data_IF_394689839800
#
_entry.id   IF_394689839800
#
_cell.length_a   1.000
_cell.length_b   1.000
_cell.length_c   1.000
_cell.angle_alpha   90.00
_cell.angle_beta   90.00
_cell.angle_gamma   90.00
#
_symmetry.space_group_name_H-M   'P 1'
#
loop_
_entity.id
_entity.type
_entity.pdbx_description
1 polymer ?
#
# COMPACT_ATOMS: atom_id res chain seq x y z
N UNK A 1 16.66 -4.31 10.52
CA UNK A 1 16.20 -5.21 9.77
C UNK A 1 16.17 -7.09 10.46
N UNK A 2 17.63 -6.95 10.55
CA UNK A 2 17.87 -8.82 10.85
C UNK A 2 17.15 -9.20 11.98
N UNK A 3 16.98 -8.40 13.00
CA UNK A 3 16.30 -8.77 14.28
C UNK A 3 14.78 -8.82 14.08
N UNK A 4 14.25 -7.94 13.39
CA UNK A 4 12.80 -8.06 13.01
C UNK A 4 12.12 -9.60 12.04
N UNK A 5 12.87 -9.27 11.09
CA UNK A 5 12.96 -10.86 10.51
C UNK A 5 13.03 -11.98 11.20
N UNK A 6 13.80 -12.13 12.04
CA UNK A 6 14.17 -13.11 13.08
C UNK A 6 13.04 -13.01 13.99
N UNK A 7 12.36 -12.21 14.46
CA UNK A 7 11.02 -12.36 15.16
C UNK A 7 9.90 -12.53 14.35
N UNK A 8 9.81 -12.53 12.91
CA UNK A 8 8.36 -12.77 12.13
C UNK A 8 8.80 -14.12 11.87
N UNK A 9 10.00 -15.06 11.61
CA UNK A 9 9.70 -16.19 11.18
C UNK A 9 9.78 -17.09 12.58
N UNK A 10 10.08 -16.19 14.07
CA UNK A 10 9.29 -17.12 15.20
C UNK A 10 8.41 -17.14 15.79
N UNK A 11 7.46 -15.99 15.28
CA UNK A 11 5.87 -15.58 15.42
C UNK A 11 5.40 -17.15 14.18
N UNK A 12 6.05 -16.78 12.90
CA UNK A 12 5.39 -17.77 12.04
C UNK A 12 5.78 -18.99 12.34
N UNK A 13 6.61 -19.50 13.26
CA UNK A 13 7.01 -20.94 13.39
C UNK A 13 6.36 -21.74 14.77
N UNK A 14 5.93 -20.42 15.43
CA UNK A 14 4.95 -21.06 16.88
C UNK A 14 3.10 -20.85 16.47
N UNK A 15 2.93 -20.45 15.02
CA UNK A 15 1.23 -20.15 14.37
C UNK A 15 0.69 -21.42 13.29
N UNK A 16 -0.22 -21.92 13.94
CA UNK A 16 -1.03 -22.99 13.25
C UNK A 16 -1.30 -22.64 12.00
N UNK A 17 -0.65 -22.69 10.87
CA UNK A 17 -0.50 -22.22 9.50
C UNK A 17 -0.94 -23.25 8.81
N UNK A 18 -2.31 -23.44 8.71
CA UNK A 18 -3.23 -23.67 7.62
C UNK A 18 -3.91 -22.69 7.19
N UNK A 19 -3.54 -22.58 5.88
CA UNK A 19 -4.15 -21.21 4.47
C UNK A 19 -4.42 -21.40 3.36
N UNK A 20 -4.77 -21.14 2.64
CA UNK A 20 -5.47 -21.49 1.39
C UNK A 20 -4.25 -21.16 0.57
N UNK A 21 -3.64 -21.72 -0.31
CA UNK A 21 -3.01 -21.31 -1.88
C UNK A 21 -3.42 -20.18 -2.35
N UNK A 22 -4.96 -20.13 -2.78
CA UNK A 22 -5.28 -18.68 -3.16
C UNK A 22 -5.33 -17.48 -2.38
N UNK A 23 -5.63 -18.06 -1.19
CA UNK A 23 -5.12 -16.68 -0.11
C UNK A 23 -3.86 -16.35 0.06
N UNK A 24 -2.83 -16.71 0.17
CA UNK A 24 -1.43 -16.96 0.04
C UNK A 24 -0.89 -15.94 -1.28
N UNK A 25 -1.56 -15.95 -2.40
CA UNK A 25 -1.22 -15.40 -3.81
C UNK A 25 -1.70 -13.45 -3.56
N UNK A 26 -2.80 -13.66 -2.60
CA UNK A 26 -3.27 -12.18 -2.32
C UNK A 26 -1.73 -11.67 -1.68
N UNK A 27 -1.06 -11.97 -1.03
CA UNK A 27 -0.02 -11.37 -0.50
C UNK A 27 1.21 -11.51 -1.00
N UNK A 28 1.23 -11.93 -2.54
CA UNK A 28 2.59 -11.34 -3.12
C UNK A 28 3.06 -10.56 -3.23
N UNK A 29 3.05 -9.08 -2.88
CA UNK A 29 3.33 -7.95 -2.97
C UNK A 29 3.77 -7.61 -1.11
N UNK A 30 3.57 -8.47 -0.50
CA UNK A 30 4.71 -8.55 0.94
C UNK A 30 6.16 -8.91 0.44
N UNK A 31 6.89 -8.08 0.82
CA UNK A 31 8.50 -8.55 0.44
C UNK A 31 8.78 -9.40 1.26
N UNK A 32 8.48 -9.72 2.96
CA UNK A 32 8.83 -10.67 3.59
C UNK A 32 7.82 -11.80 3.38
N UNK A 33 8.37 -13.26 2.87
CA UNK A 33 7.98 -14.35 2.63
C UNK A 33 7.18 -14.76 4.01
N UNK A 34 7.94 -14.94 5.32
CA UNK A 34 7.07 -15.06 6.63
C UNK A 34 6.16 -14.30 6.96
N UNK A 35 6.24 -12.76 6.89
CA UNK A 35 5.23 -12.03 7.31
C UNK A 35 3.93 -12.79 6.18
N UNK A 36 4.46 -12.67 4.64
CA UNK A 36 3.24 -13.04 4.29
C UNK A 36 2.31 -14.62 4.53
N UNK A 37 3.16 -15.49 4.64
CA UNK A 37 2.53 -16.27 4.99
C UNK A 37 1.70 -16.32 6.57
N UNK A 38 2.14 -15.58 7.24
CA UNK A 38 1.28 -15.14 8.77
C UNK A 38 0.11 -13.96 8.00
N UNK A 39 0.15 -13.62 7.21
CA UNK A 39 -1.18 -12.66 6.75
C UNK A 39 -2.01 -13.76 5.79
N UNK A 40 -1.56 -14.84 5.46
CA UNK A 40 -2.50 -15.73 5.05
C UNK A 40 -3.09 -16.73 5.83
N UNK A 41 -2.27 -17.03 6.38
CA UNK A 41 -3.07 -17.78 7.88
C UNK A 41 -4.09 -16.99 8.49
N UNK A 42 -3.70 -15.90 9.25
CA UNK A 42 -4.57 -14.67 9.58
C UNK A 42 -5.84 -14.90 8.74
N UNK A 43 -5.73 -14.23 7.35
CA UNK A 43 -6.73 -14.21 6.54
C UNK A 43 -7.72 -15.45 6.52
N UNK A 44 -7.32 -16.42 6.24
CA UNK A 44 -7.95 -17.63 6.39
C UNK A 44 -8.61 -17.76 7.58
N UNK A 45 -7.84 -17.69 8.58
CA UNK A 45 -8.68 -18.21 10.01
C UNK A 45 -9.53 -16.87 10.13
N UNK A 46 -9.60 -15.76 9.62
CA UNK A 46 -10.43 -14.62 9.77
C UNK A 46 -12.26 -14.88 9.07
N UNK A 47 -11.51 -15.46 8.04
CA UNK A 47 -12.53 -15.85 6.91
C UNK A 47 -13.51 -17.36 7.85
N UNK A 48 -12.95 -18.11 8.12
CA UNK A 48 -13.56 -19.50 9.23
C UNK A 48 -14.22 -18.79 10.51
N UNK A 49 -13.58 -17.87 11.01
CA UNK A 49 -14.08 -17.01 12.10
C UNK A 49 -15.79 -16.51 11.93
N UNK A 50 -15.70 -15.55 10.72
CA UNK A 50 -16.30 -15.15 10.63
C UNK A 50 -17.78 -15.75 9.93
N UNK A 51 -17.28 -16.46 9.09
CA UNK A 51 -18.42 -17.81 8.39
C UNK A 51 -18.93 -18.99 9.45
N UNK A 52 -18.16 -18.86 10.33
CA UNK A 52 -18.92 -19.38 12.17
C UNK A 52 -19.95 -18.24 12.31
N UNK A 53 -19.70 -17.06 12.69
CA UNK A 53 -19.85 -15.99 13.21
C UNK A 53 -21.55 -16.10 12.99
N UNK A 54 -21.67 -16.06 11.17
CA UNK A 54 -22.40 -15.83 10.21
C UNK A 54 -23.34 -16.74 10.71
N UNK A 55 -23.16 -17.88 10.39
CA UNK A 55 -23.97 -19.01 10.62
C UNK A 55 -24.74 -19.59 11.88
N UNK A 56 -24.13 -18.30 12.97
CA UNK A 56 -24.52 -18.57 14.22
C UNK A 56 -25.88 -17.37 14.41
N UNK A 57 -26.11 -16.35 13.52
CA UNK A 57 -27.22 -15.61 13.56
C UNK A 57 -28.63 -15.96 13.04
N UNK A 58 -29.55 -16.07 13.86
CA UNK A 58 -30.31 -16.13 13.58
C UNK A 58 -31.45 -15.00 13.22
N UNK A 59 -32.36 -15.28 12.27
CA UNK A 59 -33.31 -14.66 11.40
C UNK A 59 -35.15 -15.13 11.91
N UNK A 60 -35.78 -13.70 11.64
CA UNK A 60 -37.04 -13.90 11.59
C UNK A 60 -37.19 -13.09 10.39
N UNK A 61 -38.92 -13.54 10.18
CA UNK A 61 -39.55 -12.40 8.93
C UNK A 61 -40.50 -11.20 10.26
N UNK A 62 -40.22 -10.02 9.53
CA UNK A 62 -41.23 -8.80 10.59
C UNK A 62 -42.66 -8.79 9.13
N UNK A 63 -43.44 -8.05 10.05
CA UNK A 63 -44.85 -7.99 9.36
C UNK A 63 -44.39 -7.40 7.98
N UNK A 64 -43.51 -6.64 7.95
CA UNK A 64 -43.51 -6.56 6.01
C UNK A 64 -42.59 -7.36 5.23
N UNK A 65 -42.24 -8.70 5.83
CA UNK A 65 -41.94 -10.23 4.74
C UNK A 65 -39.73 -9.79 4.89
N UNK A 66 -39.63 -8.78 5.98
CA UNK A 66 -38.51 -8.22 5.80
C UNK A 66 -37.49 -9.30 6.39
N UNK A 67 -36.24 -9.86 6.30
CA UNK A 67 -35.44 -10.81 6.62
C UNK A 67 -34.57 -9.85 7.98
N UNK A 68 -35.00 -10.12 9.28
CA UNK A 68 -34.18 -9.28 10.73
C UNK A 68 -33.91 -10.09 11.56
N UNK A 69 -32.01 -9.61 11.86
CA UNK A 69 -31.50 -10.93 12.68
C UNK A 69 -32.63 -10.79 13.91
N UNK A 70 -32.30 -11.63 14.77
CA UNK A 70 -32.34 -11.86 16.07
C UNK A 70 -31.71 -11.89 17.33
N UNK A 71 -30.65 -11.67 16.41
CA UNK A 71 -29.03 -11.89 16.94
C UNK A 71 -28.60 -12.98 17.51
N UNK A 72 -27.85 -13.71 17.77
CA UNK A 72 -27.55 -15.26 17.88
C UNK A 72 -26.58 -15.72 18.97
N UNK A 73 -25.87 -16.89 19.53
CA UNK A 73 -25.11 -17.50 20.18
C UNK A 73 -23.64 -18.20 19.48
N UNK A 74 -22.49 -17.36 19.88
CA UNK A 74 -21.54 -17.79 19.45
C UNK A 74 -20.72 -18.63 20.65
N UNK A 75 -20.05 -20.24 20.62
CA UNK A 75 -19.93 -21.08 21.28
C UNK A 75 -18.74 -20.59 22.30
N UNK A 76 -18.86 -21.28 23.06
CA UNK A 76 -17.15 -20.74 24.37
C UNK A 76 -16.06 -21.23 23.96
N UNK A 77 -15.80 -22.15 22.86
CA UNK A 77 -14.93 -22.68 22.39
C UNK A 77 -14.14 -22.11 21.25
N UNK A 78 -15.70 -22.19 20.42
CA UNK A 78 -14.98 -20.94 19.12
C UNK A 78 -14.79 -19.50 19.53
N UNK A 79 -15.56 -18.80 20.61
CA UNK A 79 -15.00 -17.36 21.30
C UNK A 79 -13.94 -17.68 21.84
N UNK A 80 -13.08 -18.57 22.16
CA UNK A 80 -11.90 -18.63 22.25
C UNK A 80 -11.08 -18.14 21.76
N UNK A 81 -10.82 -19.82 20.79
CA UNK A 81 -10.08 -19.82 19.27
C UNK A 81 -10.09 -18.15 18.82
N UNK A 82 -11.65 -17.76 18.55
CA UNK A 82 -11.59 -16.33 17.78
C UNK A 82 -10.61 -15.25 18.39
N UNK A 83 -10.84 -14.89 19.45
CA UNK A 83 -10.30 -14.38 20.33
C UNK A 83 -8.57 -14.81 20.32
N UNK A 84 -8.60 -15.94 20.54
CA UNK A 84 -6.67 -15.75 20.54
C UNK A 84 -6.50 -15.42 19.12
N UNK A 85 -7.10 -15.49 17.67
CA UNK A 85 -6.31 -15.37 16.47
C UNK A 85 -6.33 -13.65 16.55
N UNK A 86 -7.62 -12.88 16.87
CA UNK A 86 -7.39 -11.98 17.14
C UNK A 86 -6.04 -11.29 18.32
N UNK A 87 -6.00 -12.00 19.14
CA UNK A 87 -4.58 -11.48 20.02
C UNK A 87 -3.44 -11.48 19.50
N UNK A 88 -3.37 -12.64 18.90
CA UNK A 88 -2.06 -12.81 18.03
C UNK A 88 -1.89 -12.15 16.83
N UNK A 89 -2.79 -11.31 16.11
CA UNK A 89 -2.85 -9.99 15.21
C UNK A 89 -2.34 -8.94 15.24
N UNK A 90 -2.88 -8.72 16.84
CA UNK A 90 -2.68 -7.48 17.98
C UNK A 90 -1.35 -7.32 18.29
N UNK A 91 -0.75 -8.57 18.63
CA UNK A 91 0.39 -8.56 18.80
C UNK A 91 1.46 -8.32 17.79
N UNK A 92 1.33 -9.24 16.74
CA UNK A 92 1.96 -8.72 15.42
C UNK A 92 2.15 -7.52 15.15
N UNK A 93 0.87 -6.53 15.18
CA UNK A 93 1.26 -5.11 14.85
C UNK A 93 1.41 -4.33 15.56
N UNK A 94 1.61 -4.67 16.97
CA UNK A 94 2.13 -4.05 18.08
C UNK A 94 3.87 -4.10 18.08
N UNK A 95 4.34 -4.95 17.43
CA UNK A 95 5.34 -5.38 18.14
C UNK A 95 6.35 -4.86 16.38
N UNK A 96 5.42 -4.75 15.35
CA UNK A 96 5.81 -4.31 13.31
C UNK A 96 5.51 -2.73 13.58
N UNK A 97 4.60 -1.95 14.97
CA UNK A 97 4.31 -0.59 14.44
C UNK A 97 5.00 0.53 14.49
N UNK A 98 6.69 0.49 14.67
CA UNK A 98 7.62 1.06 14.15
C UNK A 98 8.64 0.67 13.22
N UNK A 99 8.58 -0.27 12.04
CA UNK A 99 9.36 -1.01 11.37
C UNK A 99 8.57 -0.73 9.85
N UNK A 100 9.21 -0.98 8.87
CA UNK A 100 8.70 -1.10 7.95
C UNK A 100 7.80 -2.08 7.25
N UNK A 101 7.56 -3.05 8.46
CA UNK A 101 6.59 -3.75 8.28
C UNK A 101 5.36 -3.30 9.04
N UNK A 102 5.63 -2.08 9.48
CA UNK A 102 3.94 -1.91 10.40
C UNK A 102 3.16 -2.32 9.10
N UNK A 103 1.71 -2.29 9.80
CA UNK A 103 0.67 -2.90 8.65
C UNK A 103 -0.86 -2.83 9.49
N UNK A 104 -1.86 -3.11 9.09
CA UNK A 104 -3.36 -2.45 9.61
C UNK A 104 -4.54 -3.56 8.65
N UNK A 105 -5.23 -3.53 9.28
CA UNK A 105 -6.41 -4.14 8.66
C UNK A 105 -6.74 -3.44 7.56
N UNK A 106 -7.12 -3.25 6.27
CA UNK A 106 -7.28 -2.59 5.07
C UNK A 106 -8.64 -2.71 4.18
N UNK A 107 -9.23 -3.93 4.97
CA UNK A 107 -11.03 -4.10 4.40
C UNK A 107 -11.54 -3.59 5.36
N UNK A 108 -12.51 -2.68 5.16
CA UNK A 108 -13.32 -1.71 6.00
C UNK A 108 -14.32 -2.64 7.05
N UNK A 109 -14.90 -3.61 6.20
CA UNK A 109 -16.05 -4.84 6.69
C UNK A 109 -15.63 -5.64 7.52
N UNK A 110 -13.67 -5.85 7.55
CA UNK A 110 -13.12 -6.87 8.40
C UNK A 110 -12.73 -6.17 9.84
N UNK A 111 -12.26 -4.67 9.37
CA UNK A 111 -12.28 -3.68 10.45
C UNK A 111 -13.27 -3.31 11.48
N UNK A 112 -14.49 -3.06 10.96
CA UNK A 112 -15.61 -2.58 11.57
C UNK A 112 -16.11 -4.18 12.38
N UNK A 113 -15.90 -5.76 11.80
CA UNK A 113 -16.30 -6.57 11.96
C UNK A 113 -15.16 -7.14 13.45
N UNK A 114 -14.09 -6.98 13.49
CA UNK A 114 -13.43 -7.12 14.31
C UNK A 114 -13.58 -6.41 15.60
N UNK A 115 -13.84 -4.64 15.27
CA UNK A 115 -13.92 -4.00 16.31
C UNK A 115 -15.55 -4.15 16.91
N UNK A 116 -16.64 -4.72 16.15
CA UNK A 116 -17.63 -4.91 16.60
C UNK A 116 -17.52 -6.18 17.81
N UNK A 117 -16.89 -7.11 17.43
CA UNK A 117 -16.35 -8.21 17.71
C UNK A 117 -16.01 -8.67 19.38
N UNK A 118 -15.05 -7.52 19.21
CA UNK A 118 -14.38 -7.22 20.64
C UNK A 118 -15.27 -6.87 21.69
N UNK A 119 -16.35 -6.09 21.61
CA UNK A 119 -17.50 -5.71 22.46
C UNK A 119 -18.44 -6.89 23.22
N UNK A 120 -18.90 -7.66 22.40
CA UNK A 120 -19.60 -8.61 23.06
C UNK A 120 -19.00 -10.28 23.00
N UNK A 121 -17.88 -10.69 21.78
CA UNK A 121 -17.02 -11.97 22.27
C UNK A 121 -16.43 -11.89 23.46
N UNK A 122 -16.21 -12.92 24.41
CA UNK A 122 -15.90 -13.14 26.07
C UNK A 122 -14.93 -14.53 25.49
N UNK A 123 -13.79 -14.76 26.54
CA UNK A 123 -13.06 -15.79 26.79
C UNK A 123 -13.83 -16.82 28.02
N UNK A 124 -14.92 -16.47 28.24
CA UNK A 124 -15.33 -17.19 29.73
C UNK A 124 -16.51 -17.25 29.13
N UNK A 125 -17.07 -18.40 29.10
CA UNK A 125 -18.61 -19.08 28.44
C UNK A 125 -18.97 -18.53 26.90
N UNK A 126 -19.85 -18.88 26.50
CA UNK A 126 -20.01 -18.15 25.00
C UNK A 126 -20.66 -16.85 25.08
N UNK A 127 -20.83 -16.40 24.14
CA UNK A 127 -20.91 -14.96 23.54
C UNK A 127 -22.06 -14.69 22.68
N UNK A 128 -23.32 -13.73 23.30
CA UNK A 128 -24.20 -13.23 22.50
C UNK A 128 -23.93 -12.78 21.74
N UNK A 129 -24.17 -13.39 20.73
CA UNK A 129 -24.36 -12.28 19.16
C UNK A 129 -25.42 -11.06 19.08
N UNK A 130 -25.33 -9.89 19.07
CA UNK A 130 -26.21 -8.80 19.49
C UNK A 130 -26.69 -8.52 18.14
N UNK A 131 -28.24 -8.20 18.00
CA UNK A 131 -29.31 -8.23 16.90
C UNK A 131 -28.87 -7.11 16.04
N UNK A 132 -27.92 -6.18 16.17
CA UNK A 132 -27.06 -5.18 15.31
C UNK A 132 -26.15 -5.68 14.65
N UNK A 133 -25.54 -6.77 14.85
CA UNK A 133 -24.17 -7.49 14.37
C UNK A 133 -24.82 -7.72 13.12
N UNK A 134 -24.24 -6.86 11.53
CA UNK A 134 -23.86 -7.49 10.19
C UNK A 134 -23.49 -8.54 10.28
N UNK A 135 -23.84 -9.48 9.34
CA UNK A 135 -23.07 -10.49 8.81
C UNK A 135 -21.58 -10.08 7.71
N UNK A 136 -20.37 -10.64 8.08
CA UNK A 136 -19.50 -9.97 7.54
C UNK A 136 -19.17 -10.56 6.03
N UNK A 137 -19.45 -10.04 4.63
CA UNK A 137 -18.78 -10.44 3.39
C UNK A 137 -17.52 -11.48 3.85
N UNK A 138 -17.28 -12.10 3.25
CA UNK A 138 -16.17 -12.93 3.56
C UNK A 138 -14.79 -12.68 2.26
N UNK A 139 -14.14 -12.16 2.30
CA UNK A 139 -12.59 -11.77 1.25
C UNK A 139 -12.21 -12.57 1.03
N UNK A 140 -12.46 -13.38 -0.04
CA UNK A 140 -12.29 -14.56 -0.46
C UNK A 140 -10.98 -14.10 -1.99
N UNK A 141 -11.13 -13.10 -2.46
CA UNK A 141 -10.27 -12.70 -3.95
C UNK A 141 -9.64 -11.39 -3.07
N UNK A 142 -9.86 -10.84 -2.43
CA UNK A 142 -9.03 -9.74 -1.42
C UNK A 142 -8.10 -9.64 -0.57
N UNK A 143 -6.90 -9.12 -0.62
CA UNK A 143 -6.28 -8.77 0.94
C UNK A 143 -7.09 -8.11 1.81
N UNK A 144 -6.77 -8.68 2.80
CA UNK A 144 -7.44 -7.87 4.08
C UNK A 144 -6.04 -6.94 4.88
N UNK A 145 -4.86 -7.40 4.88
CA UNK A 145 -3.97 -6.61 5.53
C UNK A 145 -3.24 -5.73 4.50
N UNK A 146 -2.65 -5.29 4.96
CA UNK A 146 -1.47 -4.30 3.88
C UNK A 146 -0.68 -3.28 5.18
N UNK A 147 0.86 -3.34 4.50
CA UNK A 147 1.47 -2.51 4.69
C UNK A 147 1.54 -0.63 5.00
N UNK A 148 0.93 -0.44 6.09
CA UNK A 148 0.96 1.13 6.61
C UNK A 148 1.72 2.12 5.59
N UNK A 149 3.04 1.28 4.97
CA UNK A 149 3.87 2.68 3.83
C UNK A 149 2.72 2.51 2.52
N UNK A 150 1.51 2.28 2.33
CA UNK A 150 1.35 1.79 1.16
C UNK A 150 0.75 3.82 1.08
N UNK A 151 -0.39 3.86 0.00
CA UNK A 151 -1.02 4.76 -0.51
C UNK A 151 -2.67 4.75 -0.02
N UNK A 152 -3.85 5.23 0.23
CA UNK A 152 -5.04 4.91 -0.41
C UNK A 152 -5.56 6.18 -1.27
N UNK A 153 -5.95 5.55 -2.46
CA UNK A 153 -6.58 6.33 -3.07
C UNK A 153 -8.16 6.17 -3.31
N UNK A 154 -8.56 7.28 -3.20
CA UNK A 154 -10.14 7.25 -3.32
C UNK A 154 -10.71 6.96 -4.77
N UNK A 155 -11.50 5.91 -4.94
CA UNK A 155 -12.76 5.44 -5.95
C UNK A 155 -14.12 6.32 -5.62
N UNK A 156 -14.79 5.79 -6.77
CA UNK A 156 -16.36 6.14 -6.40
C UNK A 156 -17.16 5.52 -5.38
N UNK A 157 -16.28 4.11 -5.06
CA UNK A 157 -17.15 3.26 -4.36
C UNK A 157 -16.01 3.09 -2.64
N UNK A 158 -15.24 3.93 -2.91
CA UNK A 158 -15.04 3.93 -1.19
C UNK A 158 -12.96 4.16 -1.68
N UNK A 159 -12.21 3.36 -1.33
CA UNK A 159 -10.87 3.92 -1.04
C UNK A 159 -9.72 2.47 -1.18
N UNK A 160 -9.65 2.78 -2.45
CA UNK A 160 -8.85 1.54 -2.75
C UNK A 160 -7.26 1.82 -1.93
N UNK A 161 -6.36 0.89 -1.63
CA UNK A 161 -4.86 1.28 -1.53
C UNK A 161 -4.26 0.60 -2.93
N UNK A 162 -3.16 1.25 -2.88
CA UNK A 162 -2.37 0.52 -3.93
C UNK A 162 -0.45 0.70 -2.77
N UNK A 163 0.11 -0.68 -3.74
CA UNK A 163 1.53 -0.88 -2.67
C UNK A 163 2.61 0.18 -3.23
N UNK A 164 3.10 0.16 -2.35
CA UNK A 164 4.34 1.81 -3.06
C UNK A 164 6.00 0.75 -2.84
N UNK A 165 6.23 0.55 -4.06
CA UNK A 165 7.70 0.18 -4.48
C UNK A 165 8.62 1.14 -4.16
N UNK A 166 9.41 1.58 -3.35
CA UNK A 166 10.46 2.39 -3.10
C UNK A 166 11.50 2.37 -4.08
N UNK A 167 11.47 3.45 -5.17
CA UNK A 167 12.34 3.26 -6.25
C UNK A 167 13.50 4.67 -6.34
N UNK A 168 13.31 4.95 -5.20
CA UNK A 168 14.36 6.09 -5.48
C UNK A 168 14.37 6.45 -3.72
N UNK A 169 15.76 6.83 -3.20
CA UNK A 169 15.84 7.43 -1.77
C UNK A 169 16.90 8.87 -1.79
N UNK A 170 16.41 10.19 -1.85
CA UNK A 170 17.45 11.48 -1.26
C UNK A 170 17.14 11.91 -0.07
N UNK A 171 18.18 13.19 0.26
CA UNK A 171 18.65 13.51 1.15
C UNK A 171 16.90 14.45 1.75
N UNK A 172 16.08 14.93 0.52
CA UNK A 172 14.29 15.29 0.97
C UNK A 172 13.72 14.57 0.92
N UNK A 173 13.58 13.98 0.08
CA UNK A 173 12.48 12.94 -0.86
C UNK A 173 12.82 11.49 -0.61
N UNK A 174 12.00 10.42 -0.48
CA UNK A 174 11.50 9.10 -0.88
C UNK A 174 11.04 9.28 -2.02
N UNK A 175 11.03 8.60 -3.34
CA UNK A 175 10.08 8.19 -4.16
C UNK A 175 9.75 6.84 -4.38
N UNK A 176 8.59 6.89 -4.46
CA UNK A 176 7.82 5.71 -4.86
C UNK A 176 7.04 5.55 -6.23
N UNK A 177 6.76 4.46 -6.85
CA UNK A 177 6.05 3.68 -7.83
C UNK A 177 4.81 3.00 -7.13
N UNK A 178 3.37 3.58 -7.94
CA UNK A 178 2.48 2.20 -7.41
C UNK A 178 1.72 2.71 -8.94
N UNK A 179 1.12 1.53 -9.15
CA UNK A 179 0.04 1.27 -10.34
C UNK A 179 -1.75 1.84 -9.72
N UNK A 180 -1.89 3.02 -10.45
CA UNK A 180 -3.21 3.66 -10.57
C UNK A 180 -4.26 2.58 -10.48
N UNK A 181 -5.09 2.25 -9.89
CA UNK A 181 -5.91 0.99 -9.38
C UNK A 181 -7.51 1.68 -10.71
N UNK A 182 -7.38 2.88 -10.63
CA UNK A 182 -8.18 3.17 -11.73
C UNK A 182 -7.91 3.58 -13.33
N UNK A 183 -6.92 3.46 -13.19
CA UNK A 183 -6.33 3.85 -15.22
C UNK A 183 -5.41 2.91 -15.48
N UNK A 184 -5.03 1.73 -14.60
CA UNK A 184 -4.18 1.08 -14.90
C UNK A 184 -2.55 1.34 -15.15
N UNK A 185 -2.45 2.50 -15.05
CA UNK A 185 -1.00 3.60 -15.34
C UNK A 185 -0.04 3.19 -13.91
N UNK A 186 1.29 2.95 -14.08
CA UNK A 186 2.46 3.37 -13.25
C UNK A 186 2.30 5.13 -12.90
N UNK A 187 2.24 5.20 -11.88
CA UNK A 187 2.63 6.69 -10.77
C UNK A 187 4.03 6.70 -10.23
N UNK A 188 4.24 7.97 -9.98
CA UNK A 188 5.53 8.01 -9.02
C UNK A 188 4.98 9.29 -7.87
N UNK A 189 5.09 8.52 -6.94
CA UNK A 189 4.87 9.83 -5.72
C UNK A 189 5.95 9.72 -4.88
N UNK A 190 6.30 11.10 -4.85
CA UNK A 190 7.15 11.93 -3.87
C UNK A 190 7.24 13.06 -2.61
N UNK A 191 7.32 11.89 -1.81
CA UNK A 191 7.21 12.21 -0.21
C UNK A 191 8.60 12.53 0.60
N UNK A 192 8.10 13.56 0.85
CA UNK A 192 9.02 14.66 1.46
C UNK A 192 9.57 13.60 2.88
N UNK A 193 10.91 13.46 3.51
CA UNK A 193 11.01 13.65 4.50
C UNK A 193 10.52 13.67 5.84
N UNK A 194 10.40 12.51 6.64
CA UNK A 194 9.70 13.17 8.17
C UNK A 194 10.59 14.29 9.16
N UNK A 195 11.92 14.60 8.35
CA UNK A 195 12.87 15.41 9.42
C UNK A 195 12.84 16.87 8.69
N UNK A 196 12.42 16.68 8.00
CA UNK A 196 12.43 18.05 7.16
C UNK A 196 11.97 19.39 8.29
N UNK A 197 12.46 20.48 7.83
CA UNK A 197 12.45 21.43 8.36
C UNK A 197 11.30 22.53 7.54
N UNK A 198 10.64 23.55 8.44
CA UNK A 198 9.88 24.24 7.51
C UNK A 198 10.22 25.03 6.02
N UNK A 199 11.70 25.29 6.20
CA UNK A 199 12.14 25.86 5.07
C UNK A 199 12.58 25.10 3.66
N UNK A 200 13.09 23.70 4.15
CA UNK A 200 12.81 22.64 3.15
C UNK A 200 11.40 21.95 2.71
N UNK A 201 10.23 22.34 3.90
CA UNK A 201 9.08 21.49 3.28
C UNK A 201 8.85 22.60 2.34
N UNK A 202 8.74 24.46 2.48
CA UNK A 202 8.43 25.05 1.18
C UNK A 202 8.93 24.86 0.13
N UNK A 203 10.08 24.76 0.39
CA UNK A 203 10.94 24.41 -1.13
C UNK A 203 10.43 22.93 -1.69
N UNK A 204 10.52 22.06 -0.92
CA UNK A 204 9.81 20.62 -1.43
C UNK A 204 8.43 21.19 -2.37
N UNK A 205 7.38 22.00 -1.68
CA UNK A 205 6.05 22.66 -2.21
C UNK A 205 6.86 23.36 -3.10
N UNK A 206 7.33 24.27 -3.39
CA UNK A 206 7.86 25.10 -4.69
C UNK A 206 8.44 24.44 -5.32
N UNK A 207 9.18 23.02 -5.38
CA UNK A 207 9.88 22.13 -7.01
C UNK A 207 8.55 22.02 -7.50
N UNK A 208 6.95 21.36 -6.94
CA UNK A 208 5.68 21.03 -7.18
C UNK A 208 5.58 21.72 -8.11
N UNK A 209 5.12 23.18 -7.51
CA UNK A 209 4.28 24.22 -8.06
C UNK A 209 4.97 25.18 -9.05
N UNK A 210 6.44 24.92 -9.38
CA UNK A 210 7.01 24.86 -10.71
C UNK A 210 6.93 24.23 -11.80
N UNK A 211 7.01 23.26 -11.20
CA UNK A 211 6.81 22.13 -12.23
C UNK A 211 4.79 21.88 -12.97
N UNK A 212 4.66 21.86 -11.66
CA UNK A 212 3.02 22.12 -11.63
C UNK A 212 3.00 23.25 -13.27
N UNK A 213 3.63 24.59 -12.93
CA UNK A 213 3.50 25.56 -13.91
C UNK A 213 3.45 25.14 -15.27
N UNK A 214 4.52 24.67 -15.75
CA UNK A 214 5.46 24.09 -16.63
C UNK A 214 4.17 22.78 -17.78
N UNK A 215 3.89 23.37 -18.76
CA UNK A 215 3.24 22.12 -19.86
C UNK A 215 4.95 21.89 -21.26
N UNK A 216 5.33 20.94 -21.19
CA UNK A 216 5.96 20.74 -22.45
C UNK A 216 6.27 19.38 -22.53
N UNK A 217 6.34 18.49 -23.96
CA UNK A 217 6.55 17.01 -23.83
C UNK A 217 8.14 16.88 -22.97
N UNK A 218 9.33 17.62 -23.31
CA UNK A 218 10.31 17.45 -22.71
C UNK A 218 10.58 17.87 -21.22
N UNK A 219 9.08 18.36 -20.16
CA UNK A 219 9.59 18.16 -18.70
C UNK A 219 8.54 17.16 -18.44
N UNK A 220 8.55 16.91 -16.86
CA UNK A 220 8.20 15.56 -16.36
C UNK A 220 6.32 16.51 -15.87
N UNK A 221 5.58 15.62 -16.27
CA UNK A 221 3.96 15.91 -15.70
C UNK A 221 4.24 15.99 -14.31
N UNK A 222 3.28 16.79 -13.59
CA UNK A 222 3.13 16.89 -11.89
C UNK A 222 1.75 16.88 -11.97
N UNK A 223 0.73 15.90 -10.75
CA UNK A 223 -0.61 15.85 -10.87
C UNK A 223 -0.88 16.28 -9.67
N UNK A 224 -0.95 16.03 -8.60
CA UNK A 224 -1.51 16.67 -7.61
C UNK A 224 -0.45 16.31 -5.94
N UNK A 225 -0.63 17.74 -5.31
CA UNK A 225 0.36 17.88 -3.78
C UNK A 225 -1.04 17.52 -2.76
N UNK A 226 -0.60 16.37 -2.15
CA UNK A 226 -0.99 16.31 -0.69
C UNK A 226 -0.18 16.93 0.58
N UNK A 227 -1.02 18.56 1.23
CA UNK A 227 -0.47 19.25 2.14
C UNK A 227 -0.08 18.64 3.20
N UNK A 228 -1.26 17.19 3.51
CA UNK A 228 -1.44 16.85 5.13
C UNK A 228 -0.03 15.82 5.19
N UNK A 229 0.28 14.98 3.82
CA UNK A 229 1.52 14.10 3.96
C UNK A 229 2.60 14.26 3.22
N UNK A 230 2.75 16.13 2.93
CA UNK A 230 3.79 16.17 2.51
C UNK A 230 4.33 15.59 1.17
N UNK A 231 3.31 15.21 0.01
CA UNK A 231 3.70 14.39 -1.32
C UNK A 231 3.09 14.84 -2.34
N UNK A 232 3.66 14.49 -3.27
CA UNK A 232 2.69 14.43 -4.32
C UNK A 232 3.24 13.73 -5.48
N UNK A 233 2.21 13.50 -6.23
CA UNK A 233 2.32 12.53 -7.85
C UNK A 233 2.70 13.24 -9.25
N UNK A 234 3.19 11.97 -9.79
CA UNK A 234 3.94 12.29 -10.95
C UNK A 234 3.74 11.63 -11.69
N UNK A 235 4.01 11.79 -13.44
CA UNK A 235 4.45 10.83 -14.52
C UNK A 235 5.48 9.89 -14.07
N UNK A 236 5.58 8.09 -14.47
CA UNK A 236 6.57 7.32 -14.45
C UNK A 236 7.29 7.59 -15.73
N UNK A 237 8.42 7.27 -15.50
CA UNK A 237 9.41 7.22 -16.97
C UNK A 237 9.98 6.17 -16.15
N UNK A 238 10.39 5.05 -17.59
CA UNK A 238 10.78 3.89 -17.08
C UNK A 238 12.32 4.02 -16.89
N UNK A 239 13.33 4.72 -17.43
CA UNK A 239 14.78 4.52 -17.34
C UNK A 239 15.04 6.18 -17.07
N UNK A 240 16.11 6.42 -16.21
CA UNK A 240 17.17 7.99 -16.59
C UNK A 240 17.75 7.59 -17.91
N UNK A 241 18.52 8.46 -18.66
CA UNK A 241 19.44 8.39 -19.61
C UNK A 241 20.91 7.72 -19.23
N UNK A 242 21.15 7.45 -17.35
CA UNK A 242 22.34 6.95 -17.23
C UNK A 242 21.93 5.35 -17.36
N UNK A 243 21.02 5.00 -16.85
CA UNK A 243 20.50 3.62 -17.04
C UNK A 243 20.46 3.12 -18.58
N UNK A 244 19.53 3.71 -19.43
CA UNK A 244 19.79 3.19 -21.03
C UNK A 244 20.95 3.63 -21.21
N UNK A 245 21.72 4.37 -21.41
CA UNK A 245 23.53 4.46 -21.72
C UNK A 245 24.07 3.34 -21.30
N UNK A 246 23.80 2.74 -19.88
CA UNK A 246 24.34 1.54 -19.50
C UNK A 246 23.80 0.39 -20.40
N UNK A 247 22.61 0.31 -21.12
CA UNK A 247 22.55 -0.51 -21.77
C UNK A 247 23.49 -1.21 -23.12
N UNK A 248 23.95 0.25 -23.27
CA UNK A 248 24.93 0.33 -25.04
C UNK A 248 26.71 0.12 -24.73
N UNK A 249 26.99 0.15 -23.31
CA UNK A 249 28.38 -0.09 -22.73
C UNK A 249 28.48 -1.50 -22.04
N UNK A 250 29.33 -1.54 -22.20
CA UNK A 250 30.06 -3.32 -22.14
C UNK A 250 31.21 -4.16 -23.25
N UNK A 251 31.48 -5.27 -22.96
CA UNK A 251 32.41 -6.15 -23.49
C UNK A 251 31.86 -6.79 -24.80
N UNK A 252 30.44 -6.78 -24.70
CA UNK A 252 29.40 -7.33 -25.83
C UNK A 252 28.31 -6.50 -26.20
N UNK A 253 28.24 -5.19 -25.54
CA UNK A 253 27.26 -4.37 -26.34
C UNK A 253 27.93 -3.44 -27.49
N UNK A 254 27.05 -2.83 -28.37
CA UNK A 254 27.24 -1.59 -29.37
C UNK A 254 27.06 -0.67 -28.72
N UNK A 255 27.96 0.05 -29.44
CA UNK A 255 27.90 1.74 -28.72
C UNK A 255 26.50 2.25 -29.05
N UNK A 256 26.42 3.36 -28.54
CA UNK A 256 25.40 4.07 -29.02
C UNK A 256 25.51 5.08 -30.02
N UNK A 257 24.72 4.71 -31.05
CA UNK A 257 25.35 5.29 -32.46
C UNK A 257 24.94 6.88 -32.50
N UNK A 258 26.27 8.10 -33.12
CA UNK A 258 26.16 9.14 -33.48
C UNK A 258 24.55 9.98 -33.12
N UNK A 259 23.66 9.24 -34.10
CA UNK A 259 22.14 9.57 -34.59
C UNK A 259 21.79 9.68 -33.45
N UNK A 260 21.57 8.99 -32.24
CA UNK A 260 20.58 8.62 -31.15
C UNK A 260 21.30 9.36 -30.50
N UNK A 261 22.57 9.56 -29.69
CA UNK A 261 23.47 10.97 -29.19
C UNK A 261 22.58 12.00 -29.56
N UNK A 262 22.99 12.57 -30.79
CA UNK A 262 22.28 13.47 -31.49
C UNK A 262 21.07 14.09 -30.88
N UNK A 263 20.07 13.10 -31.29
CA UNK A 263 18.49 13.24 -30.47
C UNK A 263 18.42 13.07 -29.01
N UNK A 264 19.23 12.95 -28.46
CA UNK A 264 18.91 12.66 -26.81
C UNK A 264 19.47 14.11 -26.21
N UNK A 265 20.58 14.62 -27.29
CA UNK A 265 21.31 15.85 -26.70
C UNK A 265 19.73 16.72 -27.12
N UNK A 266 19.52 16.73 -28.51
CA UNK A 266 18.83 18.01 -29.17
C UNK A 266 16.86 17.81 -28.02
N UNK A 267 16.81 16.62 -28.12
CA UNK A 267 15.57 16.65 -26.76
C UNK A 267 16.02 17.50 -25.55
N UNK A 268 17.16 17.21 -24.83
CA UNK A 268 17.33 18.04 -23.55
C UNK A 268 17.66 19.54 -23.82
N UNK A 269 17.87 19.36 -24.85
CA UNK A 269 18.26 20.83 -24.97
C UNK A 269 16.91 22.12 -25.19
N UNK A 270 15.79 21.30 -26.02
CA UNK A 270 14.87 21.38 -26.17
C UNK A 270 13.80 21.94 -25.06
N UNK A 271 14.19 20.68 -23.40
CA UNK A 271 14.03 20.75 -22.43
C UNK A 271 14.61 22.35 -21.58
N UNK A 272 15.60 22.57 -21.86
CA UNK A 272 16.25 23.56 -21.41
C UNK A 272 15.99 24.77 -21.31
N UNK A 273 15.69 25.03 -23.21
CA UNK A 273 15.10 26.35 -23.56
C UNK A 273 13.80 26.76 -23.24
N UNK A 274 12.61 25.40 -23.35
CA UNK A 274 11.58 25.92 -22.80
C UNK A 274 11.32 26.54 -20.97
N UNK A 275 12.26 25.75 -20.12
CA UNK A 275 12.44 26.26 -19.00
C UNK A 275 13.01 27.37 -18.97
N UNK A 276 14.10 27.69 -19.63
CA UNK A 276 14.95 29.31 -19.62
C UNK A 276 14.03 30.22 -20.35
N UNK A 277 13.10 30.25 -21.35
CA UNK A 277 11.92 30.89 -21.58
C UNK A 277 11.17 31.38 -20.53
N UNK A 278 10.75 30.25 -19.42
CA UNK A 278 9.81 30.74 -18.68
C UNK A 278 11.00 30.88 -17.29
N UNK A 279 12.02 31.68 -17.47
CA UNK A 279 12.97 32.01 -16.30
C UNK A 279 13.28 31.05 -15.26
N UNK A 280 13.50 29.96 -15.49
CA UNK A 280 13.53 29.07 -14.50
C UNK A 280 14.70 28.04 -14.98
N UNK A 281 15.97 28.25 -14.22
CA UNK A 281 17.42 26.85 -14.00
C UNK A 281 16.90 25.87 -13.73
N UNK A 282 17.48 24.84 -14.13
CA UNK A 282 17.41 23.38 -13.92
C UNK A 282 18.50 23.30 -12.28
N UNK A 283 19.56 23.73 -13.01
CA UNK A 283 20.52 24.07 -11.54
C UNK A 283 21.17 22.55 -11.15
N UNK A 284 20.72 21.25 -11.93
CA UNK A 284 20.95 20.40 -11.23
C UNK A 284 20.89 19.53 -12.81
N UNK A 285 21.61 19.02 -13.79
CA UNK A 285 21.31 18.38 -14.97
C UNK A 285 22.40 17.69 -14.31
N UNK A 286 22.06 16.42 -15.06
CA UNK A 286 22.93 15.14 -14.56
C UNK A 286 21.94 14.10 -15.17
N UNK A 287 22.70 12.84 -15.90
CA UNK A 287 21.96 11.80 -16.57
C UNK A 287 21.38 10.78 -15.80
N UNK A 288 21.32 11.11 -14.64
CA UNK A 288 20.28 10.52 -13.37
C UNK A 288 18.88 11.20 -13.35
N UNK A 289 18.93 12.41 -13.65
CA UNK A 289 18.16 13.61 -13.62
C UNK A 289 17.44 13.62 -14.89
N UNK A 290 17.52 13.35 -15.91
CA UNK A 290 16.76 12.98 -17.44
C UNK A 290 16.50 11.65 -17.59
N UNK A 291 15.50 11.47 -18.01
CA UNK A 291 14.27 10.31 -18.20
C UNK A 291 14.47 10.36 -19.67
N UNK A 292 14.09 8.65 -20.29
CA UNK A 292 13.55 8.59 -21.58
C UNK A 292 12.29 7.73 -21.83
#
# INVERSE_FOLDING_TARGET
MAQIDSYIKRVRMGCNLSFLDDIFELYEFIPNEDLRTLFAAYHTQLNYWFGVINSDIRYQYDEDGNKVSCGGYFHAEDSRAYLSVIEQIDQLRSKLRATDYAFKVCDPNYENAIRHTRKFVVKSGGSTIPVDFIEVEIAELTPIFRLESGIGLKRNNGVVFADLEQIGKGSYAKVFRYTDPNYDIPIVLKRANPDLDVKELSRFKQEFDVLKSLRSPYVIDVYSFNKETNEYTMEYMNETIFDYIGHYYGPNKNNLSLQKRKNIIAQVCRGLEYIHSKGILHRDISLTNVFI
#
